data_IF_676235047500
#
_entry.id   IF_676235047500
#
_cell.length_a   1.000
_cell.length_b   1.000
_cell.length_c   1.000
_cell.angle_alpha   90.00
_cell.angle_beta   90.00
_cell.angle_gamma   90.00
#
_symmetry.space_group_name_H-M   'P 1'
#
loop_
_entity.id
_entity.type
_entity.pdbx_description
1 polymer ?
#
# COMPACT_ATOMS: atom_id res chain seq x y z
N UNK A 1 -4.14 7.22 15.93
CA UNK A 1 -3.65 7.78 14.13
C UNK A 1 -4.04 6.36 13.26
N UNK A 2 -4.20 7.19 12.29
CA UNK A 2 -5.11 6.50 10.79
C UNK A 2 -3.26 6.12 10.50
N UNK A 3 -2.34 6.67 10.52
CA UNK A 3 -0.98 6.63 9.89
C UNK A 3 -0.04 7.01 10.88
N UNK A 4 1.51 6.27 11.07
CA UNK A 4 1.96 7.10 12.00
C UNK A 4 3.95 6.64 11.36
N UNK A 5 4.64 7.31 11.81
CA UNK A 5 5.50 7.43 10.90
C UNK A 5 6.70 7.62 12.30
N UNK A 6 8.07 6.89 12.03
CA UNK A 6 9.35 7.72 12.86
C UNK A 6 9.70 9.05 12.17
N UNK A 7 9.32 9.78 11.60
CA UNK A 7 9.44 10.88 10.69
C UNK A 7 7.91 11.99 10.96
N UNK A 8 8.50 13.02 11.28
CA UNK A 8 7.35 13.72 11.86
C UNK A 8 6.31 14.69 10.52
N UNK A 9 5.34 13.88 10.32
CA UNK A 9 4.21 14.80 9.65
C UNK A 9 4.29 13.51 8.53
N UNK A 10 4.98 12.14 8.41
CA UNK A 10 4.83 11.32 7.39
C UNK A 10 4.84 11.88 6.11
N UNK A 11 6.18 12.15 5.87
CA UNK A 11 6.23 12.52 4.47
C UNK A 11 6.84 11.75 3.77
N UNK A 12 6.77 10.23 4.01
CA UNK A 12 6.86 9.46 2.68
C UNK A 12 5.81 9.14 2.55
N UNK A 13 4.01 9.18 3.12
CA UNK A 13 2.98 8.88 2.92
C UNK A 13 2.75 10.19 1.72
N UNK A 14 1.99 9.16 0.35
CA UNK A 14 1.85 9.75 -0.80
C UNK A 14 0.55 10.85 -0.66
N UNK A 15 -0.47 9.60 0.08
CA UNK A 15 -1.66 10.72 0.36
C UNK A 15 -1.91 10.50 1.70
N UNK A 16 -2.87 12.21 2.49
CA UNK A 16 -2.71 12.69 4.03
C UNK A 16 -4.10 11.89 4.20
N UNK A 17 -4.30 11.52 5.25
CA UNK A 17 -5.54 10.95 6.29
C UNK A 17 -6.83 12.18 5.79
N UNK A 18 -8.30 10.90 4.83
CA UNK A 18 -9.27 11.64 4.82
C UNK A 18 -8.91 12.26 3.19
N UNK A 19 -7.94 11.78 2.23
CA UNK A 19 -7.79 11.85 1.04
C UNK A 19 -7.84 10.05 0.47
N UNK A 20 -8.49 10.29 -0.66
CA UNK A 20 -8.98 9.64 -1.52
C UNK A 20 -7.57 8.82 -1.76
N UNK A 21 -7.47 7.44 -2.19
CA UNK A 21 -6.45 6.48 -2.29
C UNK A 21 -7.02 5.04 -3.24
N UNK A 22 -6.33 5.20 -4.34
CA UNK A 22 -6.34 3.85 -5.38
C UNK A 22 -5.84 2.57 -4.66
N UNK A 23 -5.97 1.42 -4.54
CA UNK A 23 -5.78 0.30 -4.74
C UNK A 23 -4.16 0.37 -4.94
N UNK A 24 -3.39 -0.33 -4.09
CA UNK A 24 -2.25 -0.35 -3.80
C UNK A 24 -1.83 -1.78 -4.64
N UNK A 25 -0.25 -1.96 -5.07
CA UNK A 25 -0.07 -3.40 -5.40
C UNK A 25 0.13 -4.16 -4.54
N UNK A 26 0.01 -6.12 -4.51
CA UNK A 26 0.18 -6.37 -5.65
C UNK A 26 -1.57 -6.78 -6.90
N UNK A 27 -1.82 -6.31 -7.87
CA UNK A 27 -2.53 -6.29 -8.91
C UNK A 27 -3.83 -6.78 -7.94
N UNK A 28 -4.98 -5.59 -8.38
CA UNK A 28 -6.14 -5.52 -8.27
C UNK A 28 -7.20 -6.97 -8.82
N UNK A 29 -6.43 -7.94 -7.62
CA UNK A 29 -7.08 -9.23 -7.71
C UNK A 29 -8.36 -9.22 -6.46
N UNK A 30 -9.43 -9.05 -6.40
CA UNK A 30 -10.54 -9.59 -5.51
C UNK A 30 -10.30 -10.38 -4.86
N UNK A 31 -10.07 -11.57 -5.39
CA UNK A 31 -9.94 -12.52 -4.78
C UNK A 31 -8.94 -12.88 -3.29
N UNK A 32 -8.04 -11.74 -3.50
CA UNK A 32 -7.21 -11.53 -1.75
C UNK A 32 -7.99 -11.09 -1.53
N UNK A 33 -8.49 -9.91 -1.18
CA UNK A 33 -10.13 -9.33 -0.15
C UNK A 33 -10.86 -10.33 -0.19
N UNK A 34 -11.57 -11.34 -1.08
CA UNK A 34 -12.39 -12.23 -0.67
C UNK A 34 -11.94 -13.47 -0.05
N UNK A 35 -10.51 -13.81 0.04
CA UNK A 35 -9.59 -14.79 0.69
C UNK A 35 -9.12 -14.47 1.88
N UNK A 36 -9.20 -13.21 2.25
CA UNK A 36 -8.79 -12.50 3.65
C UNK A 36 -7.52 -12.81 4.30
N UNK A 37 -6.58 -13.13 2.89
CA UNK A 37 -5.31 -13.88 3.19
C UNK A 37 -4.34 -12.22 3.04
N UNK A 38 -2.96 -11.87 4.00
CA UNK A 38 -2.16 -11.14 3.76
C UNK A 38 -1.18 -11.33 2.57
N UNK A 39 -0.86 -10.38 2.42
CA UNK A 39 0.26 -10.21 1.07
C UNK A 39 1.66 -9.56 1.04
N UNK A 40 2.80 -10.52 1.44
CA UNK A 40 4.27 -9.61 1.54
C UNK A 40 4.71 -9.30 0.38
N UNK A 41 5.56 -7.99 -0.19
CA UNK A 41 6.34 -7.71 -1.27
C UNK A 41 7.43 -7.20 -0.34
N UNK A 42 8.40 -8.71 -0.19
CA UNK A 42 9.51 -8.49 0.59
C UNK A 42 9.94 -7.91 -0.32
N UNK A 43 10.07 -7.33 -1.18
CA UNK A 43 11.11 -5.99 -2.11
C UNK A 43 10.26 -5.42 -3.14
N UNK A 44 10.13 -4.14 -2.45
CA UNK A 44 9.87 -3.09 -3.28
C UNK A 44 10.57 -2.56 -4.72
N UNK A 45 10.63 -3.50 -5.61
CA UNK A 45 11.42 -3.00 -6.73
C UNK A 45 11.27 -1.92 -7.22
N UNK A 46 11.20 -0.53 -7.11
CA UNK A 46 11.03 1.18 -7.62
C UNK A 46 11.21 0.94 -9.71
N UNK A 47 11.92 0.39 -10.11
CA UNK A 47 12.13 -0.15 -11.43
C UNK A 47 11.23 -1.26 -11.98
N UNK A 48 10.36 -2.10 -11.24
CA UNK A 48 9.64 -2.67 -11.32
C UNK A 48 8.38 -1.98 -12.62
N UNK A 49 8.73 -2.03 -13.86
CA UNK A 49 7.34 -1.69 -14.88
C UNK A 49 6.27 -1.79 -14.81
N UNK A 50 5.63 -2.40 -13.83
CA UNK A 50 4.37 -2.97 -13.84
C UNK A 50 3.32 -1.88 -13.29
N UNK A 51 3.98 -1.93 -11.95
CA UNK A 51 3.11 -0.49 -10.91
C UNK A 51 3.57 0.46 -10.55
N UNK A 52 4.83 0.69 -10.87
CA UNK A 52 5.74 2.05 -10.91
C UNK A 52 5.38 2.76 -11.96
N UNK A 53 4.82 2.50 -12.99
CA UNK A 53 4.26 3.10 -14.29
C UNK A 53 2.74 3.52 -13.38
N UNK A 54 2.37 3.05 -13.26
CA UNK A 54 0.78 3.04 -12.87
C UNK A 54 0.60 4.09 -11.25
N UNK A 55 1.79 4.35 -10.39
CA UNK A 55 2.09 4.41 -9.28
C UNK A 55 3.39 5.52 -9.35
N UNK A 56 3.94 6.22 -10.10
CA UNK A 56 4.69 7.18 -10.60
C UNK A 56 5.14 7.78 -8.78
N UNK A 57 4.15 8.41 -8.38
CA UNK A 57 4.74 9.43 -6.79
C UNK A 57 4.91 8.40 -6.07
N UNK A 58 4.44 7.30 -5.31
CA UNK A 58 4.65 6.14 -4.79
C UNK A 58 6.20 5.45 -5.30
N UNK A 59 6.36 5.22 -6.13
CA UNK A 59 7.58 5.14 -7.04
C UNK A 59 8.43 5.56 -6.44
N UNK A 60 8.40 7.36 -6.92
CA UNK A 60 9.02 7.94 -6.49
C UNK A 60 9.52 8.82 -4.98
N UNK A 61 8.00 8.15 -3.97
CA UNK A 61 8.32 7.89 -2.50
C UNK A 61 9.08 6.56 -1.89
N UNK A 62 9.24 5.63 -2.57
CA UNK A 62 9.58 4.42 -2.15
C UNK A 62 11.61 4.24 -2.30
N UNK A 63 11.51 5.18 -3.50
CA UNK A 63 12.83 5.69 -3.44
C UNK A 63 13.67 6.15 -3.06
N UNK A 64 13.06 7.65 -2.77
CA UNK A 64 13.38 8.68 -1.78
C UNK A 64 13.49 8.67 -0.10
N UNK A 65 12.51 7.70 -0.40
CA UNK A 65 12.50 7.01 1.70
C UNK A 65 13.08 6.33 1.93
N UNK A 66 13.41 5.16 1.00
CA UNK A 66 13.61 3.66 1.08
C UNK A 66 13.43 2.51 1.51
N UNK A 67 11.94 2.91 1.02
CA UNK A 67 11.31 1.53 1.45
C UNK A 67 11.10 0.46 1.09
N UNK A 68 11.49 -0.52 1.80
CA UNK A 68 12.03 -2.05 1.37
C UNK A 68 11.56 -2.66 1.07
N UNK A 69 9.82 -3.20 1.49
CA UNK A 69 8.65 -3.85 1.41
C UNK A 69 7.80 -3.45 2.07
N UNK A 70 6.53 -4.16 1.55
CA UNK A 70 5.02 -3.48 2.04
C UNK A 70 4.60 -5.15 2.21
N UNK A 71 3.71 -4.57 3.60
CA UNK A 71 2.45 -5.73 3.41
C UNK A 71 1.52 -5.12 3.66
N UNK A 72 0.52 -5.88 2.74
CA UNK A 72 -1.23 -5.22 2.55
C UNK A 72 -2.03 -6.34 3.31
N UNK A 73 -2.99 -6.32 4.43
CA UNK A 73 -3.78 -7.07 5.01
C UNK A 73 -5.33 -6.58 4.38
N UNK A 74 -5.86 -7.24 4.18
CA UNK A 74 -7.61 -6.87 4.04
C UNK A 74 -8.29 -7.15 5.55
N UNK A 75 -8.64 -6.10 5.42
CA UNK A 75 -9.61 -5.54 6.70
C UNK A 75 -11.03 -5.91 6.29
N UNK A 76 -11.40 -6.97 7.35
CA UNK A 76 -13.16 -7.34 7.61
C UNK A 76 -13.98 -7.40 8.47
N UNK A 77 -14.62 -7.07 8.75
CA UNK A 77 -15.90 -7.27 10.08
C UNK A 77 -17.04 -8.83 9.37
N UNK A 78 -16.69 -9.58 10.81
CA UNK A 78 -16.84 -11.29 9.77
C UNK A 78 -16.84 -11.37 8.63
N UNK A 79 -18.41 -11.37 7.48
CA UNK A 79 -18.02 -11.96 6.42
C UNK A 79 -18.17 -10.68 5.74
N UNK A 80 -17.54 -9.54 5.76
CA UNK A 80 -17.64 -8.39 5.25
C UNK A 80 -16.61 -7.87 4.90
N UNK A 81 -16.15 -7.24 3.47
CA UNK A 81 -14.54 -6.65 3.50
C UNK A 81 -15.25 -5.39 3.46
N UNK A 82 -14.27 -4.49 4.65
CA UNK A 82 -13.78 -3.54 4.67
C UNK A 82 -13.08 -2.23 3.84
N UNK A 83 -12.30 -3.48 3.53
CA UNK A 83 -10.97 -2.85 2.63
C UNK A 83 -10.07 -3.23 2.65
N UNK A 84 -8.53 -2.00 2.62
CA UNK A 84 -7.23 -3.12 2.93
C UNK A 84 -6.38 -1.82 3.43
N UNK A 85 -5.26 -2.42 4.28
CA UNK A 85 -4.30 -1.51 5.03
C UNK A 85 -2.65 -1.75 4.41
N UNK A 86 -2.25 -0.84 4.47
CA UNK A 86 -0.82 -1.54 4.74
C UNK A 86 0.18 -0.62 5.14
#
# INVERSE_FOLDING_TARGET
>A
TAVSSVREGCPESVVRVGEAVDFVPPRHDAHYLLAGAPILLPVLDPDAHGWTAEQPERAARIQEFGLHSLISVPMRARDTVLGLTT
#
